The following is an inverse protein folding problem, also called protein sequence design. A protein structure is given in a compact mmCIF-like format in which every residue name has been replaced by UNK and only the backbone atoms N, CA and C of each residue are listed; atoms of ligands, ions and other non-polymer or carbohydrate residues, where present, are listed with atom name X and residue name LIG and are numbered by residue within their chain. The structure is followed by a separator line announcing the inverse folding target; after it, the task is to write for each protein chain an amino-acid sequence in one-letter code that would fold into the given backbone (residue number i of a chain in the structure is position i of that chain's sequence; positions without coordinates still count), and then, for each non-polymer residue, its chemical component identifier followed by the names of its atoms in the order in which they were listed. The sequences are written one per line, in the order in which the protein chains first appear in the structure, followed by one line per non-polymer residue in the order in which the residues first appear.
data_IF_043632651190
#
_entry.id   IF_043632651190
#
_cell.length_a   1.000
_cell.length_b   1.000
_cell.length_c   1.000
_cell.angle_alpha   90.00
_cell.angle_beta   90.00
_cell.angle_gamma   90.00
#
_symmetry.space_group_name_H-M   'P 1'
#
loop_
_entity.id
_entity.type
_entity.pdbx_description
1 polymer ?
#
# COMPACT_ATOMS: atom_id res chain seq x y z
N UNK A 1 15.28 -15.36 13.14
CA UNK A 1 15.56 -13.92 13.93
C UNK A 1 16.89 -14.27 13.98
N UNK A 2 17.14 -13.55 13.46
CA UNK A 2 18.86 -13.05 13.49
C UNK A 2 19.57 -13.56 14.22
N UNK A 3 20.95 -13.91 14.75
CA UNK A 3 21.50 -14.57 16.07
C UNK A 3 22.44 -13.93 16.46
N UNK A 4 23.15 -12.95 15.32
CA UNK A 4 24.32 -11.77 15.20
C UNK A 4 23.63 -10.75 14.36
N UNK A 5 24.76 -9.93 15.35
CA UNK A 5 25.05 -8.02 14.92
C UNK A 5 25.04 -8.22 13.46
N UNK A 6 25.68 -8.65 13.16
CA UNK A 6 26.27 -8.87 11.65
C UNK A 6 25.25 -9.20 10.35
N UNK A 7 24.16 -9.98 10.68
CA UNK A 7 22.80 -10.53 10.72
C UNK A 7 21.97 -9.17 10.44
N UNK A 8 22.03 -8.72 11.55
CA UNK A 8 21.06 -7.64 11.56
C UNK A 8 21.38 -6.02 10.74
N UNK A 9 22.67 -6.07 10.56
CA UNK A 9 23.17 -5.06 9.84
C UNK A 9 23.18 -5.96 7.81
N UNK A 10 23.02 -6.88 8.04
CA UNK A 10 22.74 -7.25 6.13
C UNK A 10 21.08 -6.90 6.25
N UNK A 11 19.91 -6.67 7.41
CA UNK A 11 18.82 -6.50 6.82
C UNK A 11 18.15 -5.16 7.01
N UNK A 12 19.40 -4.32 6.99
CA UNK A 12 19.22 -2.85 7.02
C UNK A 12 18.80 -2.45 5.51
N UNK A 13 18.99 -2.90 4.45
CA UNK A 13 18.85 -2.21 2.96
C UNK A 13 16.88 -2.96 2.84
N UNK A 14 16.57 -4.00 3.51
CA UNK A 14 15.93 -4.55 3.43
C UNK A 14 14.57 -3.65 4.06
N UNK A 15 14.87 -3.12 5.59
CA UNK A 15 14.17 -1.89 6.57
C UNK A 15 13.71 -0.74 5.66
N UNK A 16 15.09 -0.01 5.07
CA UNK A 16 15.15 1.07 4.28
C UNK A 16 14.40 0.71 2.79
N UNK A 17 14.15 -0.21 2.05
CA UNK A 17 13.31 -0.77 1.12
C UNK A 17 12.19 -0.81 1.35
N UNK A 18 11.73 -1.34 2.59
CA UNK A 18 10.05 -1.62 2.76
C UNK A 18 9.63 -0.31 3.32
N UNK A 19 10.31 0.42 4.17
CA UNK A 19 9.86 1.72 4.26
C UNK A 19 9.63 2.67 3.36
N UNK A 20 10.82 2.82 2.18
CA UNK A 20 10.30 4.03 1.44
C UNK A 20 9.75 3.59 0.39
N UNK A 21 8.86 2.22 0.12
CA UNK A 21 7.90 1.57 -0.63
C UNK A 21 7.02 2.09 0.21
N UNK A 22 6.54 1.65 1.26
CA UNK A 22 5.04 2.20 1.81
C UNK A 22 4.93 3.71 2.31
N UNK A 23 5.88 4.34 2.30
CA UNK A 23 6.22 5.69 1.95
C UNK A 23 5.63 6.31 0.42
N UNK A 24 6.14 5.67 -0.69
CA UNK A 24 5.98 5.78 -2.00
C UNK A 24 4.49 5.21 -2.43
N UNK A 25 4.02 4.23 -1.87
CA UNK A 25 3.06 4.04 -1.93
C UNK A 25 1.79 4.97 -1.77
N UNK A 26 1.76 5.34 -0.27
CA UNK A 26 0.75 6.51 0.72
C UNK A 26 0.84 7.14 -0.24
N UNK A 27 1.93 8.06 -0.73
CA UNK A 27 2.11 9.04 -1.23
C UNK A 27 1.46 9.52 -2.77
N UNK A 28 1.42 8.15 -3.84
CA UNK A 28 0.68 7.55 -4.76
C UNK A 28 -0.89 7.56 -4.92
N UNK A 29 -0.95 7.31 -3.39
CA UNK A 29 -2.40 6.84 -3.34
C UNK A 29 -3.29 8.03 -2.95
N UNK A 30 -2.44 9.07 -2.57
CA UNK A 30 -3.47 10.08 -1.96
C UNK A 30 -3.06 11.18 -2.79
N UNK A 31 -2.19 10.90 -3.88
CA UNK A 31 -2.21 12.06 -5.35
C UNK A 31 -3.20 11.38 -6.22
N UNK A 32 -3.57 9.97 -6.29
CA UNK A 32 -4.60 9.16 -7.05
C UNK A 32 -5.80 9.84 -6.31
N UNK A 33 -5.85 9.69 -5.27
CA UNK A 33 -7.44 10.32 -4.68
C UNK A 33 -7.74 11.55 -4.20
N UNK A 34 -6.78 12.57 -4.50
CA UNK A 34 -7.18 13.81 -4.66
C UNK A 34 -7.12 14.71 -3.27
N UNK A 35 -6.49 13.73 -2.27
CA UNK A 35 -6.51 14.25 -1.01
C UNK A 35 -5.42 14.98 -1.10
N UNK A 36 -6.23 16.72 -0.49
CA UNK A 36 -5.03 18.20 -0.89
C UNK A 36 -4.18 18.30 0.72
N UNK A 37 -3.53 17.59 0.94
CA UNK A 37 -2.98 17.46 2.20
C UNK A 37 -1.92 18.62 2.25
N UNK A 38 -1.18 19.34 1.44
CA UNK A 38 0.10 19.58 1.31
C UNK A 38 -0.56 20.92 -0.03
N UNK A 39 -0.09 21.89 -0.63
CA UNK A 39 0.63 23.14 -1.28
C UNK A 39 1.19 22.95 -2.65
N UNK A 40 1.77 21.07 -2.63
CA UNK A 40 1.89 21.27 -3.66
C UNK A 40 1.66 19.28 -3.96
N UNK A 41 0.10 19.40 -4.08
CA UNK A 41 -0.15 18.53 -5.21
C UNK A 41 0.70 17.67 -6.37
N UNK A 42 1.26 18.50 -6.84
CA UNK A 42 2.12 18.06 -8.13
C UNK A 42 3.55 17.64 -7.78
N UNK A 43 4.08 17.71 -6.24
CA UNK A 43 5.23 17.15 -6.32
C UNK A 43 4.81 15.92 -4.88
N UNK A 44 3.56 15.32 -4.90
CA UNK A 44 3.01 14.00 -4.06
C UNK A 44 3.54 12.89 -5.09
N UNK A 45 3.51 13.01 -6.82
CA UNK A 45 4.12 12.08 -7.73
C UNK A 45 5.71 11.92 -7.64
N UNK A 46 6.28 13.10 -7.61
CA UNK A 46 7.35 13.27 -7.96
C UNK A 46 8.18 12.56 -6.76
N UNK A 47 7.95 12.28 -5.29
CA UNK A 47 8.45 12.64 -4.00
C UNK A 47 8.31 10.69 -4.15
N UNK A 48 6.80 9.97 -4.57
CA UNK A 48 6.66 8.51 -4.56
C UNK A 48 7.75 8.07 -5.83
N UNK A 49 7.80 8.60 -6.89
CA UNK A 49 8.54 7.76 -7.64
C UNK A 49 10.67 8.00 -7.09
N UNK A 50 10.49 9.16 -6.25
CA UNK A 50 11.94 9.32 -5.72
C UNK A 50 12.05 8.54 -4.78
N UNK A 51 11.18 8.44 -3.81
CA UNK A 51 10.95 7.20 -2.38
C UNK A 51 11.00 5.67 -3.47
N UNK A 52 10.29 5.43 -4.49
CA UNK A 52 10.35 4.06 -4.98
C UNK A 52 11.96 3.94 -5.42
N UNK A 53 12.40 4.77 -6.30
CA UNK A 53 14.00 4.61 -6.90
C UNK A 53 15.10 4.28 -5.34
N UNK A 54 15.03 4.99 -4.46
CA UNK A 54 15.68 4.99 -3.32
C UNK A 54 15.49 3.16 -2.60
N UNK A 55 14.06 3.22 -2.56
CA UNK A 55 13.88 1.88 -2.18
C UNK A 55 14.08 0.91 -3.24
N UNK A 56 14.38 1.08 -4.92
CA UNK A 56 15.16 -0.35 -5.32
C UNK A 56 16.42 -0.23 -5.65
N UNK A 57 17.35 0.95 -5.16
CA UNK A 57 18.90 0.71 -4.79
C UNK A 57 19.21 0.55 -3.73
N UNK A 58 18.36 -0.04 -2.49
CA UNK A 58 18.64 -0.74 -1.64
C UNK A 58 18.58 -1.73 -1.95
N UNK A 59 17.21 -2.47 -2.16
CA UNK A 59 16.51 -3.83 -2.54
C UNK A 59 15.68 -3.96 -3.58
N UNK A 60 15.91 -4.04 -4.74
CA UNK A 60 15.59 -4.12 -6.15
C UNK A 60 14.39 -5.27 -5.79
N UNK A 61 14.75 -6.34 -5.41
CA UNK A 61 14.10 -7.24 -5.76
C UNK A 61 12.93 -7.19 -4.50
N UNK A 62 12.95 -6.82 -3.42
CA UNK A 62 11.90 -6.77 -2.54
C UNK A 62 10.94 -5.91 -2.55
N UNK A 63 11.27 -4.52 -2.99
CA UNK A 63 10.88 -3.32 -3.60
C UNK A 63 9.73 -3.42 -4.85
N UNK A 64 10.14 -4.25 -5.64
CA UNK A 64 9.80 -4.77 -7.03
C UNK A 64 8.25 -5.56 -6.69
N UNK A 65 8.31 -6.52 -5.86
CA UNK A 65 7.16 -7.58 -5.68
C UNK A 65 6.15 -6.96 -4.69
N UNK A 66 7.02 -5.52 -3.61
CA UNK A 66 6.03 -5.18 -2.58
C UNK A 66 5.21 -4.29 -3.53
N UNK A 67 5.94 -2.99 -4.63
CA UNK A 67 4.81 -2.49 -5.20
C UNK A 67 4.43 -2.93 -6.51
N UNK A 68 5.01 -3.98 -6.84
CA UNK A 68 3.76 -5.23 -8.40
C UNK A 68 2.89 -5.67 -7.42
N UNK A 69 2.87 -5.81 -6.14
CA UNK A 69 1.73 -6.27 -4.92
C UNK A 69 0.49 -5.28 -4.77
N UNK A 70 1.07 -4.35 -4.35
CA UNK A 70 0.16 -3.06 -4.11
C UNK A 70 -0.38 -2.61 -5.46
N UNK A 71 0.09 -2.26 -6.54
CA UNK A 71 -0.50 -2.38 -7.94
C UNK A 71 -1.43 -3.16 -8.31
N UNK A 72 -1.21 -4.39 -8.20
CA UNK A 72 -2.02 -5.42 -8.64
C UNK A 72 -3.80 -5.72 -7.85
N UNK A 73 -3.21 -5.63 -6.13
CA UNK A 73 -4.48 -5.82 -5.07
C UNK A 73 -5.33 -4.47 -5.71
N UNK A 74 -4.30 -3.29 -5.46
CA UNK A 74 -5.56 -1.52 -5.39
C UNK A 74 -6.20 -2.00 -7.15
N UNK A 75 -5.68 -2.62 -8.01
CA UNK A 75 -6.45 -2.54 -9.51
C UNK A 75 -7.53 -3.80 -9.47
N UNK A 76 -8.42 -4.37 -8.33
CA UNK A 76 -9.03 -5.36 -8.58
C UNK A 76 -10.09 -5.24 -8.10
N UNK A 77 -10.66 -3.80 -7.85
CA UNK A 77 -11.92 -3.29 -7.80
C UNK A 77 -12.26 -2.71 -8.90
N UNK A 78 -11.45 -2.47 -9.82
CA UNK A 78 -11.57 -1.87 -11.34
C UNK A 78 -11.23 -2.74 -12.64
N UNK A 79 -11.12 -4.10 -12.75
CA UNK A 79 -10.63 -4.74 -13.55
C UNK A 79 -11.04 -4.37 -15.15
N UNK A 80 -12.19 -3.96 -15.52
CA UNK A 80 -12.79 -3.74 -16.99
C UNK A 80 -12.56 -2.11 -16.86
N UNK A 81 -11.28 -1.35 -16.23
CA UNK A 81 -10.96 0.01 -16.41
C UNK A 81 -9.74 0.18 -17.32
N UNK A 82 -10.17 0.98 -18.38
CA UNK A 82 -8.87 1.01 -19.14
C UNK A 82 -7.91 2.11 -19.25
N UNK A 83 -6.23 1.49 -18.68
CA UNK A 83 -5.25 2.59 -17.68
C UNK A 83 -4.85 3.13 -18.99
N UNK A 84 -3.99 3.95 -19.25
CA UNK A 84 -3.04 4.43 -20.41
C UNK A 84 -2.51 4.06 -20.91
N UNK A 85 -2.12 2.99 -20.86
CA UNK A 85 -1.81 2.00 -21.95
C UNK A 85 -2.58 1.28 -22.65
N UNK A 86 -3.81 1.77 -23.04
CA UNK A 86 -4.89 1.50 -23.50
C UNK A 86 -5.60 -0.09 -23.16
N UNK A 87 -4.81 -0.94 -22.68
CA UNK A 87 -5.13 -2.27 -21.70
C UNK A 87 -6.04 -2.11 -20.54
N UNK A 88 -6.97 -3.36 -20.27
CA UNK A 88 -7.65 -3.29 -19.17
C UNK A 88 -6.68 -3.18 -18.04
N UNK A 89 -7.34 -3.02 -16.86
CA UNK A 89 -5.99 -3.50 -15.84
C UNK A 89 -6.24 -4.79 -15.30
N UNK A 90 -6.93 -6.06 -15.87
CA UNK A 90 -6.83 -7.05 -15.34
C UNK A 90 -5.51 -7.58 -16.39
N UNK A 91 -5.09 -7.04 -17.61
CA UNK A 91 -4.11 -7.63 -18.42
C UNK A 91 -3.07 -7.09 -17.78
N UNK A 92 -3.04 -5.66 -17.27
CA UNK A 92 -1.63 -5.08 -16.57
C UNK A 92 -1.05 -5.74 -15.45
N UNK A 93 -2.42 -6.38 -14.68
CA UNK A 93 -1.97 -6.88 -13.32
C UNK A 93 -1.30 -8.34 -13.47
N UNK A 94 -1.89 -8.94 -14.60
CA UNK A 94 -1.16 -9.82 -15.13
C UNK A 94 0.21 -9.90 -15.79
N UNK A 95 0.53 -8.78 -16.58
CA UNK A 95 2.05 -8.77 -16.81
C UNK A 95 2.67 -8.08 -15.81
N UNK A 96 2.26 -7.50 -14.51
CA UNK A 96 2.84 -6.61 -13.50
C UNK A 96 3.28 -7.88 -12.42
N UNK A 97 2.57 -8.94 -12.60
CA UNK A 97 2.83 -10.31 -11.88
C UNK A 97 3.73 -11.17 -12.49
N UNK A 98 3.83 -11.04 -13.71
CA UNK A 98 4.89 -12.23 -14.93
C UNK A 98 6.35 -11.39 -13.96
N UNK A 99 6.29 -10.12 -14.45
CA UNK A 99 7.10 -9.59 -14.37
C UNK A 99 7.90 -9.31 -13.01
N UNK A 100 7.08 -9.73 -11.61
CA UNK A 100 7.83 -9.27 -10.52
C UNK A 100 7.88 -11.18 -10.13
N UNK A 101 7.53 -12.13 -10.87
CA UNK A 101 8.01 -13.51 -10.65
C UNK A 101 9.15 -13.71 -11.26
N UNK A 102 9.49 -12.66 -12.63
CA UNK A 102 10.83 -12.99 -13.11
C UNK A 102 11.97 -12.57 -12.50
N UNK A 103 11.79 -11.25 -11.80
CA UNK A 103 12.31 -10.16 -11.11
C UNK A 103 13.01 -10.66 -9.77
N UNK A 104 11.82 -10.90 -8.73
CA UNK A 104 11.92 -11.14 -7.35
C UNK A 104 11.78 -13.08 -6.93
N UNK A 105 11.37 -12.90 -7.93
CA UNK A 105 11.02 -15.00 -7.63
C UNK A 105 9.99 -15.07 -6.84
N UNK A 106 9.34 -16.54 -7.89
CA UNK A 106 7.87 -16.85 -7.07
C UNK A 106 7.38 -16.87 -5.89
N UNK A 107 8.20 -17.32 -4.81
CA UNK A 107 7.80 -17.16 -3.33
C UNK A 107 8.33 -16.27 -2.85
N UNK A 108 9.01 -14.93 -3.27
CA UNK A 108 8.78 -13.99 -2.64
C UNK A 108 7.40 -12.81 -3.01
N UNK A 109 6.78 -13.02 -4.63
CA UNK A 109 5.56 -12.49 -4.96
C UNK A 109 4.96 -12.38 -3.75
N UNK A 110 4.33 -14.34 -4.08
CA UNK A 110 3.14 -14.87 -3.05
C UNK A 110 3.11 -14.33 -2.14
N UNK A 111 4.09 -14.06 -1.04
CA UNK A 111 4.51 -13.67 -0.22
C UNK A 111 4.12 -12.29 0.12
N UNK A 112 4.63 -11.41 -0.78
CA UNK A 112 4.38 -10.03 -1.17
C UNK A 112 2.98 -9.83 -1.08
N UNK A 113 1.84 -10.44 -2.12
CA UNK A 113 0.60 -10.74 -2.21
C UNK A 113 -0.21 -11.13 -0.95
N UNK A 114 0.01 -11.88 -0.62
CA UNK A 114 -0.55 -11.90 1.13
C UNK A 114 -0.13 -11.22 1.94
N UNK A 115 0.75 -10.48 2.35
CA UNK A 115 1.28 -8.95 3.27
C UNK A 115 0.18 -7.82 2.67
N UNK A 116 0.76 -7.31 1.48
CA UNK A 116 -0.35 -6.82 0.80
C UNK A 116 -1.80 -6.48 1.21
N UNK A 117 -2.62 -7.66 0.54
CA UNK A 117 -3.60 -8.01 0.83
C UNK A 117 -4.00 -7.72 2.57
N UNK A 118 -3.39 -8.30 3.61
CA UNK A 118 -3.36 -8.17 4.61
C UNK A 118 -3.41 -6.66 5.13
N UNK A 119 -2.42 -5.41 4.50
CA UNK A 119 -2.40 -4.51 4.94
C UNK A 119 -3.72 -3.75 4.60
N UNK A 120 -4.02 -3.92 3.22
CA UNK A 120 -5.14 -3.16 2.51
C UNK A 120 -6.61 -3.81 3.46
N UNK A 121 -6.62 -4.83 3.61
CA UNK A 121 -7.60 -5.10 4.69
C UNK A 121 -7.60 -4.73 6.17
N UNK A 122 -6.47 -4.56 6.89
CA UNK A 122 -6.39 -3.78 8.02
C UNK A 122 -6.99 -1.80 8.08
N UNK A 123 -6.24 -1.39 6.88
CA UNK A 123 -6.71 -0.26 6.43
C UNK A 123 -8.17 0.24 6.12
N UNK A 124 -8.41 -0.77 5.49
CA UNK A 124 -10.06 -0.91 5.15
C UNK A 124 -11.18 -0.95 6.40
N UNK A 125 -10.41 -1.60 7.52
CA UNK A 125 -10.86 -2.13 9.03
C UNK A 125 -11.24 -0.86 9.23
N UNK A 126 -10.02 -0.31 9.48
CA UNK A 126 -9.46 0.99 10.61
C UNK A 126 -10.62 2.55 10.08
N UNK A 127 -10.53 2.66 8.34
CA UNK A 127 -11.42 3.38 7.81
C UNK A 127 -12.82 3.25 7.48
N UNK A 128 -13.15 1.95 8.30
CA UNK A 128 -14.72 1.52 7.80
C UNK A 128 -15.70 2.65 7.95
N UNK A 129 -15.72 3.13 9.15
CA UNK A 129 -16.84 4.17 9.71
C UNK A 129 -16.52 5.21 8.70
N UNK A 130 -15.35 5.90 8.57
CA UNK A 130 -15.10 7.29 7.55
C UNK A 130 -15.67 6.36 6.10
N UNK A 131 -14.94 5.72 5.67
CA UNK A 131 -15.61 5.64 4.21
C UNK A 131 -17.07 5.13 3.98
N UNK A 132 -17.94 4.54 5.12
CA UNK A 132 -19.41 4.34 4.95
C UNK A 132 -19.83 5.45 5.36
N UNK A 133 -19.48 7.19 5.52
CA UNK A 133 -20.10 7.95 5.81
C UNK A 133 -19.78 8.94 4.70
N UNK A 134 -18.38 8.60 3.92
CA UNK A 134 -18.31 8.99 2.41
C UNK A 134 -18.44 8.36 1.36
N UNK A 135 -19.02 7.42 1.43
CA UNK A 135 -19.91 6.16 0.36
C UNK A 135 -18.48 6.49 -0.54
N UNK A 136 -17.12 5.98 -0.18
CA UNK A 136 -15.95 5.31 -0.92
C UNK A 136 -16.03 4.06 -0.91
N UNK A 137 -15.46 3.56 -1.87
CA UNK A 137 -15.75 1.43 -1.64
C UNK A 137 -14.39 0.96 -0.63
N UNK A 138 -14.88 -0.08 -0.01
CA UNK A 138 -14.21 -0.30 1.35
C UNK A 138 -14.69 -1.81 1.06
N UNK A 139 -13.94 -3.01 0.97
CA UNK A 139 -13.67 -4.41 1.42
C UNK A 139 -14.62 -4.75 1.87
N UNK A 140 -15.00 -3.77 3.36
CA UNK A 140 -15.56 -4.76 4.73
C UNK A 140 -16.59 -4.36 4.29
N UNK A 141 -16.86 -3.44 3.67
CA UNK A 141 -18.52 -2.64 2.80
C UNK A 141 -19.25 -4.22 2.60
N UNK A 142 -18.42 -4.71 1.82
CA UNK A 142 -18.70 -5.56 0.62
C UNK A 142 -18.56 -7.08 1.40
N UNK A 143 -17.74 -7.23 1.73
CA UNK A 143 -17.20 -8.63 2.99
C UNK A 143 -17.85 -9.11 4.05
N UNK A 144 -18.40 -7.46 5.10
CA UNK A 144 -18.79 -7.05 6.20
C UNK A 144 -17.30 -7.48 7.40
N UNK A 145 -17.80 -6.71 8.36
CA UNK A 145 -16.44 -6.66 9.42
C UNK A 145 -15.95 -8.06 9.91
N UNK A 146 -16.60 -8.90 10.37
CA UNK A 146 -16.14 -9.88 10.68
C UNK A 146 -15.13 -11.09 9.58
N UNK A 147 -15.86 -11.13 8.41
CA UNK A 147 -15.08 -11.79 7.33
C UNK A 147 -13.93 -11.22 6.98
N UNK A 148 -13.94 -9.83 6.87
CA UNK A 148 -12.28 -8.80 6.82
C UNK A 148 -11.42 -9.11 7.56
N UNK A 149 -12.16 -9.20 9.37
CA UNK A 149 -10.90 -9.85 10.74
C UNK A 149 -10.82 -11.35 9.73
N UNK A 150 -11.38 -12.12 9.76
CA UNK A 150 -10.78 -13.42 9.48
C UNK A 150 -10.17 -13.62 8.29
N UNK A 151 -9.98 -12.96 6.80
CA UNK A 151 -9.04 -12.85 5.66
C UNK A 151 -8.21 -12.04 6.04
N UNK A 152 -7.53 -11.04 6.99
CA UNK A 152 -6.59 -10.42 7.47
C UNK A 152 -5.92 -11.59 8.22
N UNK A 153 -6.47 -12.31 9.04
CA UNK A 153 -5.73 -12.85 9.93
C UNK A 153 -5.11 -14.05 9.29
N UNK A 154 -5.54 -14.57 8.32
CA UNK A 154 -5.55 -16.31 7.73
C UNK A 154 -4.27 -15.20 6.53
N UNK A 155 -4.67 -14.50 5.61
CA UNK A 155 -3.28 -13.98 4.90
C UNK A 155 -2.42 -13.32 5.77
N UNK A 156 -2.62 -13.13 6.90
CA UNK A 156 -1.55 -12.21 7.76
C UNK A 156 -0.16 -14.01 8.17
N UNK A 157 -0.88 -14.68 8.44
CA UNK A 157 -0.85 -16.07 9.25
C UNK A 157 0.27 -16.07 8.18
N UNK A 158 -0.44 -16.38 7.11
CA UNK A 158 0.51 -17.28 5.98
C UNK A 158 1.57 -16.64 5.56
N UNK A 159 1.62 -14.95 5.39
CA UNK A 159 2.78 -14.00 5.34
C UNK A 159 3.61 -14.27 5.76
N UNK A 160 3.20 -14.74 7.72
CA UNK A 160 4.17 -14.95 8.64
C UNK A 160 4.92 -15.81 8.28
N UNK A 161 4.55 -17.05 7.94
CA UNK A 161 4.82 -18.32 7.55
C UNK A 161 6.13 -18.65 6.48
N UNK A 162 5.91 -17.36 5.87
CA UNK A 162 6.66 -17.43 4.54
C UNK A 162 8.37 -16.62 4.91
N UNK A 163 8.05 -15.32 5.39
CA UNK A 163 9.01 -14.33 5.71
C UNK A 163 8.12 -13.35 6.73
N UNK A 164 8.47 -14.02 8.56
CA UNK A 164 8.29 -13.33 9.28
C UNK A 164 8.66 -12.30 10.07
N UNK A 165 9.89 -11.52 9.66
CA UNK A 165 10.35 -10.81 10.13
C UNK A 165 9.56 -9.14 9.39
N UNK A 166 9.94 -9.95 7.95
CA UNK A 166 9.37 -8.81 7.02
C UNK A 166 8.19 -8.45 6.73
N UNK A 167 6.92 -9.57 7.11
CA UNK A 167 5.86 -9.33 7.18
C UNK A 167 5.76 -8.53 8.31
N UNK A 168 6.43 -8.50 9.41
CA UNK A 168 5.77 -7.65 10.80
C UNK A 168 6.32 -6.13 10.49
N UNK A 169 7.15 -6.01 9.95
CA UNK A 169 8.00 -4.50 9.06
C UNK A 169 7.33 -4.15 8.18
N UNK A 170 6.60 -4.14 7.13
CA UNK A 170 6.14 -4.01 6.08
C UNK A 170 4.65 -3.37 6.76
N UNK A 171 3.82 -4.23 7.91
CA UNK A 171 2.45 -3.84 8.44
C UNK A 171 3.01 -2.84 9.37
N UNK A 172 3.95 -2.91 10.23
CA UNK A 172 4.29 -1.93 11.01
C UNK A 172 4.58 -0.53 9.98
N UNK A 173 5.35 -0.72 9.06
CA UNK A 173 5.44 0.53 8.15
C UNK A 173 4.51 1.26 7.45
N UNK A 174 3.80 0.30 7.01
CA UNK A 174 2.53 0.40 6.33
C UNK A 174 1.70 1.68 7.36
N UNK A 175 1.59 1.05 8.70
CA UNK A 175 0.61 1.27 9.79
C UNK A 175 0.96 2.71 10.56
N UNK A 176 2.39 2.76 10.23
CA UNK A 176 3.00 4.14 10.51
C UNK A 176 2.78 4.92 9.53
N UNK A 177 3.53 4.85 8.37
CA UNK A 177 3.12 6.03 7.21
C UNK A 177 1.20 6.41 6.92
N UNK A 178 0.50 5.26 7.44
CA UNK A 178 -0.75 5.82 7.02
C UNK A 178 -1.19 6.64 8.60
N UNK A 179 -0.22 6.21 9.78
CA UNK A 179 -1.28 6.90 10.94
C UNK A 179 -0.55 8.63 11.56
N UNK A 180 1.20 8.28 11.27
CA UNK A 180 1.95 9.22 12.03
C UNK A 180 2.12 10.53 10.67
N UNK A 181 2.59 9.79 9.44
CA UNK A 181 3.08 10.77 8.45
C UNK A 181 1.51 11.66 7.48
N UNK A 182 0.39 10.85 7.41
CA UNK A 182 -0.43 11.32 6.78
C UNK A 182 -1.71 11.76 7.95
N UNK A 183 -1.51 11.65 9.03
CA UNK A 183 -2.21 11.93 10.62
C UNK A 183 -2.84 13.27 9.64
N UNK A 184 -4.61 12.68 9.56
CA UNK A 184 -5.91 13.76 8.98
C UNK A 184 -5.30 15.01 10.03
N UNK A 185 -4.63 15.98 9.34
CA UNK A 185 -4.63 17.51 10.34
C UNK A 185 -6.01 17.43 10.71
N UNK A 186 -6.09 17.53 11.85
CA UNK A 186 -7.75 17.43 12.39
C UNK A 186 -7.74 18.99 12.97
N UNK A 187 -8.12 19.41 11.46
CA UNK A 187 -8.28 21.22 11.56
C UNK A 187 -8.81 21.80 10.15
N UNK A 188 -9.41 20.92 9.99
CA UNK A 188 -10.58 21.63 8.53
C UNK A 188 -12.16 22.21 8.67
N UNK A 189 -12.17 21.70 10.20
CA UNK A 189 -13.60 22.44 10.33
C UNK A 189 -13.77 23.90 9.60
N UNK A 190 -15.22 23.56 8.65
CA UNK A 190 -16.44 24.59 8.34
C UNK A 190 -15.67 25.86 7.17
N UNK A 191 -14.73 26.07 6.47
CA UNK A 191 -15.25 27.22 5.78
C UNK A 191 -15.68 27.23 4.03
N UNK A 192 -16.98 27.13 3.69
CA UNK A 192 -17.51 27.06 2.65
C UNK A 192 -19.15 26.86 2.54
N UNK A 193 -19.68 27.02 3.61
CA UNK A 193 -21.13 27.08 4.09
C UNK A 193 -21.30 28.91 4.13
N UNK A 194 -20.81 29.25 3.43
CA UNK A 194 -21.82 30.96 3.22
C UNK A 194 -21.03 31.68 1.73
N UNK A 195 -21.42 31.60 0.63
CA UNK A 195 -21.57 32.52 -0.51
C UNK A 195 -22.92 32.10 -1.47
N UNK A 196 -24.07 31.88 -0.60
CA UNK A 196 -25.48 32.94 -1.12
C UNK A 196 -25.73 33.68 -0.28
N UNK A 197 -26.62 34.55 -1.19
CA UNK A 197 -26.34 36.13 -1.04
C UNK A 197 -25.48 36.89 -1.71
N UNK A 198 -25.11 37.58 -2.52
CA UNK A 198 -26.62 38.33 -3.65
C UNK A 198 -26.34 38.22 -5.06
#
# INVERSE_FOLDING_TARGET
MPKSFSEWINLLPSFGAILFTAVAVKWLDDFIDGESYTESFRAGAAYSLTAILLAAALEFSLTFALFAACYIIGMFNSLKMRLPSGLPSWAESVIALILAIIFSGFKQVCWALLIIISVQLIDDIMDYKLDQSQNRSNAVLYFGLERSWILFLFCFYLSLKFQPLLSVIVLAAALITGNVLFSKAGGGRSLNATTRYD
#
